data_IF_077906891390
#
_entry.id   IF_077906891390
#
_cell.length_a   1.000
_cell.length_b   1.000
_cell.length_c   1.000
_cell.angle_alpha   90.00
_cell.angle_beta   90.00
_cell.angle_gamma   90.00
#
_symmetry.space_group_name_H-M   'P 1'
#
loop_
_entity.id
_entity.type
_entity.pdbx_description
1 polymer ?
#
# COMPACT_ATOMS: atom_id res chain seq x y z
N UNK A 1 3.39 -6.35 6.03
CA UNK A 1 3.71 -5.62 4.66
C UNK A 1 2.12 -5.46 3.81
N UNK A 2 2.15 -4.83 3.33
CA UNK A 2 0.58 -4.01 2.66
C UNK A 2 0.41 -5.02 1.15
N UNK A 3 0.31 -6.12 1.42
CA UNK A 3 0.04 -7.56 0.39
C UNK A 3 -0.53 -6.78 -1.02
N UNK A 4 -1.83 -6.63 -0.09
CA UNK A 4 -2.74 -5.82 -1.12
C UNK A 4 -2.21 -5.04 -2.30
N UNK A 5 -2.28 -3.91 -1.72
CA UNK A 5 -1.29 -2.71 -2.14
C UNK A 5 -0.39 -3.03 -3.02
N UNK A 6 0.30 -4.13 -2.53
CA UNK A 6 1.39 -3.95 -3.65
C UNK A 6 0.86 -4.54 -4.92
N UNK A 7 -0.06 -5.80 -4.66
CA UNK A 7 -0.52 -6.44 -5.87
C UNK A 7 -1.61 -5.56 -6.85
N UNK A 8 -2.43 -4.43 -6.10
CA UNK A 8 -3.00 -3.82 -7.06
C UNK A 8 -2.09 -2.65 -7.62
N UNK A 9 -1.15 -2.31 -7.11
CA UNK A 9 -0.04 -1.64 -8.28
C UNK A 9 0.51 -2.44 -9.39
N UNK A 10 1.01 -3.59 -9.01
CA UNK A 10 1.31 -4.30 -9.87
C UNK A 10 0.26 -4.55 -10.80
N UNK A 11 -1.13 -5.16 -10.52
CA UNK A 11 -2.14 -5.15 -11.94
C UNK A 11 -2.31 -3.68 -12.22
N UNK A 12 -2.20 -2.46 -11.89
CA UNK A 12 -2.64 -1.10 -12.71
C UNK A 12 -1.29 -0.98 -12.87
N UNK A 13 -0.34 -1.42 -13.27
CA UNK A 13 1.14 -1.94 -14.18
C UNK A 13 1.83 -0.78 -13.99
N UNK A 14 1.85 -0.42 -12.49
CA UNK A 14 2.66 0.60 -11.64
C UNK A 14 4.05 -0.21 -11.58
N UNK A 15 5.55 0.91 -10.97
CA UNK A 15 6.40 -0.02 -10.43
C UNK A 15 6.16 0.77 -9.38
N UNK A 16 7.10 0.77 -8.16
CA UNK A 16 7.24 1.72 -6.64
C UNK A 16 7.48 3.09 -7.20
N UNK A 17 8.12 3.56 -8.24
CA UNK A 17 8.49 4.83 -8.69
C UNK A 17 7.53 5.76 -9.41
N UNK A 18 6.83 4.58 -10.18
CA UNK A 18 5.87 5.17 -10.88
C UNK A 18 4.62 5.54 -10.45
N UNK A 19 4.31 4.85 -9.06
CA UNK A 19 3.47 5.41 -8.19
C UNK A 19 3.63 5.90 -7.19
N UNK A 20 4.77 6.54 -6.93
CA UNK A 20 5.58 7.18 -5.85
C UNK A 20 5.04 8.81 -6.31
N UNK A 21 5.77 8.66 -8.00
CA UNK A 21 4.57 9.99 -8.56
C UNK A 21 3.68 10.26 -8.72
N UNK A 22 3.21 9.45 -9.02
CA UNK A 22 1.17 9.86 -9.23
C UNK A 22 0.80 10.16 -7.97
N UNK A 23 1.53 9.52 -6.68
CA UNK A 23 0.97 10.39 -5.27
C UNK A 23 1.77 11.37 -4.89
N UNK A 24 2.72 11.99 -5.48
CA UNK A 24 3.74 13.20 -5.51
C UNK A 24 4.39 12.92 -3.91
N UNK A 25 5.33 12.12 -3.95
CA UNK A 25 5.62 11.56 -2.67
C UNK A 25 6.91 10.75 -3.03
N UNK A 26 8.12 10.72 -1.85
CA UNK A 26 9.20 9.82 -2.49
C UNK A 26 9.04 8.35 -3.05
N UNK A 27 9.91 7.90 -3.28
CA UNK A 27 9.71 6.45 -3.20
C UNK A 27 10.02 5.88 -2.10
N UNK A 28 11.14 6.67 -1.29
CA UNK A 28 11.43 5.79 -0.14
C UNK A 28 10.02 6.12 0.98
N UNK A 29 9.42 7.02 0.69
CA UNK A 29 8.07 7.05 1.61
C UNK A 29 7.25 5.94 0.93
N UNK A 30 6.88 6.40 -0.18
CA UNK A 30 6.21 4.90 -0.85
C UNK A 30 6.29 3.43 -0.38
N UNK A 31 7.80 3.01 -0.56
CA UNK A 31 7.96 1.88 -0.13
C UNK A 31 7.56 1.73 1.32
N UNK A 32 7.90 2.83 2.14
CA UNK A 32 7.87 2.33 3.43
C UNK A 32 6.47 1.75 3.88
N UNK A 33 5.72 2.86 2.89
CA UNK A 33 3.86 2.60 3.08
C UNK A 33 3.42 1.10 2.91
N UNK A 34 4.11 0.68 1.37
CA UNK A 34 3.84 -0.63 1.08
C UNK A 34 4.53 -1.66 1.64
N UNK A 35 5.29 -1.18 2.78
CA UNK A 35 5.85 -2.48 3.53
C UNK A 35 4.93 -2.38 4.83
N UNK A 36 4.19 -1.46 5.02
CA UNK A 36 3.44 -0.96 6.71
C UNK A 36 4.39 -0.91 7.16
N UNK A 37 5.36 0.08 7.44
CA UNK A 37 6.03 1.14 8.13
C UNK A 37 5.01 2.38 8.68
N UNK A 38 4.67 2.65 7.55
CA UNK A 38 4.14 4.14 7.63
C UNK A 38 2.60 4.17 7.01
N UNK A 39 1.74 4.84 7.70
CA UNK A 39 0.80 4.46 7.13
C UNK A 39 -0.19 5.30 6.19
N UNK A 40 0.60 6.32 6.35
CA UNK A 40 0.50 7.58 4.64
C UNK A 40 -0.69 8.35 5.25
N UNK A 41 -1.33 8.98 4.10
CA UNK A 41 -2.17 10.25 5.36
C UNK A 41 -3.77 9.79 4.26
N UNK A 42 -4.73 10.58 4.43
CA UNK A 42 -5.80 10.38 3.76
C UNK A 42 -5.85 10.90 2.17
N UNK A 43 -5.53 11.65 1.72
CA UNK A 43 -5.47 12.17 0.47
C UNK A 43 -4.26 11.18 -0.30
N UNK A 44 -3.07 10.53 0.32
CA UNK A 44 -2.58 9.15 -0.89
C UNK A 44 -3.84 8.14 -0.58
N UNK A 45 -4.40 7.77 0.29
CA UNK A 45 -5.41 6.26 0.30
C UNK A 45 -5.92 6.95 -1.12
N UNK A 46 -6.90 8.31 -0.59
CA UNK A 46 -8.07 8.27 -1.60
C UNK A 46 -7.20 8.16 -3.35
N UNK A 47 -6.26 8.64 -3.68
CA UNK A 47 -5.66 8.64 -5.03
C UNK A 47 -5.23 6.96 -5.30
N UNK A 48 -4.73 6.57 -4.22
CA UNK A 48 -4.61 5.12 -4.79
C UNK A 48 -5.90 4.00 -5.03
N UNK A 49 -6.79 4.49 -4.26
CA UNK A 49 -8.09 3.98 -4.91
C UNK A 49 -8.46 4.42 -5.99
N UNK A 50 -8.71 5.48 -6.38
CA UNK A 50 -8.82 6.36 -7.60
C UNK A 50 -8.09 4.88 -8.35
N UNK A 51 -6.00 5.70 -8.44
CA UNK A 51 -5.59 4.90 -9.35
C UNK A 51 -6.19 3.18 -9.57
N UNK A 52 -5.92 2.48 -8.86
CA UNK A 52 -5.72 1.06 -8.33
C UNK A 52 -7.58 0.47 -8.28
N UNK A 53 -8.33 1.44 -8.13
CA UNK A 53 -9.55 0.57 -8.84
C UNK A 53 -10.52 -0.38 -7.22
N UNK A 54 -9.58 -0.74 -6.28
CA UNK A 54 -9.36 -0.99 -5.50
C UNK A 54 -9.71 -0.41 -3.89
N UNK A 55 -10.87 -0.56 -3.07
CA UNK A 55 -11.30 0.38 -1.85
C UNK A 55 -9.78 0.27 -0.79
N UNK A 56 -9.83 1.43 -0.53
CA UNK A 56 -9.31 1.75 0.42
C UNK A 56 -8.72 0.92 1.37
N UNK A 57 -10.19 0.72 2.25
CA UNK A 57 -9.92 -0.16 3.61
C UNK A 57 -9.04 -1.60 3.34
N UNK A 58 -9.21 -2.21 1.36
CA UNK A 58 -8.51 -3.26 1.33
C UNK A 58 -6.62 -2.97 1.47
N UNK A 59 -6.67 -1.95 0.64
CA UNK A 59 -5.18 -1.51 0.46
C UNK A 59 -4.71 -1.27 1.74
N UNK A 60 -5.32 -1.05 2.73
CA UNK A 60 -4.52 -0.81 3.83
C UNK A 60 -4.42 -1.80 4.53
N UNK A 61 -5.04 -3.16 4.10
CA UNK A 61 -4.31 -4.29 5.10
C UNK A 61 -3.11 -4.18 5.48
N UNK A 62 -2.86 -5.02 6.73
CA UNK A 62 -1.25 -5.34 7.07
C UNK A 62 -1.39 -6.41 6.98
N UNK A 63 -0.58 -7.73 6.13
CA UNK A 63 -0.74 -8.55 6.67
C UNK A 63 0.29 -9.24 7.38
N UNK A 64 0.33 -10.51 8.30
CA UNK A 64 1.14 -11.01 9.02
C UNK A 64 2.24 -11.66 8.52
N UNK A 65 3.01 -11.60 9.02
CA UNK A 65 4.20 -12.20 7.98
C UNK A 65 4.49 -13.47 8.62
N UNK A 66 3.99 -13.45 10.21
CA UNK A 66 4.09 -14.68 10.59
C UNK A 66 2.71 -15.51 11.43
N UNK A 67 2.38 -16.32 11.29
CA UNK A 67 0.42 -16.60 11.79
C UNK A 67 0.39 -16.67 13.53
N UNK A 68 1.53 -16.35 13.72
CA UNK A 68 1.23 -16.39 15.23
C UNK A 68 0.54 -15.10 15.92
N UNK A 69 0.23 -15.48 16.23
CA UNK A 69 -0.22 -14.50 16.08
C UNK A 69 -1.27 -14.32 16.06
N UNK A 70 -0.61 -15.09 15.89
CA UNK A 70 -1.73 -14.98 16.20
C UNK A 70 -2.30 -14.55 15.94
N UNK A 71 -2.09 -15.38 17.15
CA UNK A 71 -3.04 -15.28 17.14
C UNK A 71 -3.03 -14.98 17.88
N UNK A 72 -1.91 -14.69 18.35
CA UNK A 72 -2.21 -14.56 18.83
C UNK A 72 -2.36 -13.74 19.45
N UNK A 73 -2.56 -13.58 19.36
CA UNK A 73 -2.06 -13.46 19.60
C UNK A 73 -2.67 -13.06 19.69
#
# INVERSE_FOLDING_TARGET
MRKKLKEARQAAGLTQQKMADRLEISLRYYQQIEAGQRTGDFQIWDTLEDITGVHQRKLREIEATHPDRGANQ
#
